data_IF_009897939436
#
_entry.id   IF_009897939436
#
_cell.length_a   1.000
_cell.length_b   1.000
_cell.length_c   1.000
_cell.angle_alpha   90.00
_cell.angle_beta   90.00
_cell.angle_gamma   90.00
#
_symmetry.space_group_name_H-M   'P 1'
#
loop_
_entity.id
_entity.type
_entity.pdbx_description
1 polymer ?
#
# COMPACT_ATOMS: atom_id res chain seq x y z
N UNK A 1 -2.25 -4.43 -20.55
CA UNK A 1 -0.34 -5.04 -20.40
C UNK A 1 -0.01 -4.31 -19.04
N UNK A 2 0.13 -5.24 -18.14
CA UNK A 2 0.70 -4.93 -16.52
C UNK A 2 1.51 -3.81 -16.54
N UNK A 3 1.19 -2.44 -16.45
CA UNK A 3 2.48 -1.40 -16.24
C UNK A 3 3.39 -2.03 -15.30
N UNK A 4 4.39 -2.16 -15.65
CA UNK A 4 5.80 -2.63 -14.86
C UNK A 4 6.48 -1.59 -14.59
N UNK A 5 5.79 -0.34 -14.58
CA UNK A 5 6.77 0.44 -14.52
C UNK A 5 6.19 0.90 -12.49
N UNK A 6 5.51 0.29 -12.40
CA UNK A 6 4.68 0.46 -11.05
C UNK A 6 4.98 -0.56 -9.80
N UNK A 7 5.30 -0.76 -8.76
CA UNK A 7 6.38 -1.75 -8.14
C UNK A 7 4.44 -2.22 -6.95
N UNK A 8 4.12 -3.38 -7.14
CA UNK A 8 2.50 -4.06 -6.33
C UNK A 8 3.09 -4.65 -5.37
N UNK A 9 2.56 -3.77 -4.17
CA UNK A 9 2.76 -5.39 -2.72
C UNK A 9 1.39 -4.93 -2.28
N UNK A 10 1.46 -6.43 -2.30
CA UNK A 10 0.53 -7.28 -1.62
C UNK A 10 0.54 -7.47 0.00
N UNK A 11 -0.22 -6.88 0.66
CA UNK A 11 -0.43 -6.72 2.05
C UNK A 11 -1.68 -7.00 2.82
N UNK A 12 -1.66 -7.56 3.81
CA UNK A 12 -3.09 -8.04 4.66
C UNK A 12 -4.03 -6.69 4.98
N UNK A 13 -5.32 -6.76 4.70
CA UNK A 13 -6.33 -5.80 4.66
C UNK A 13 -6.36 -5.62 6.04
N UNK A 14 -6.95 -7.25 6.58
CA UNK A 14 -7.51 -6.87 7.91
C UNK A 14 -6.79 -8.29 8.72
N UNK A 15 -6.29 -8.07 10.49
CA UNK A 15 -5.54 -9.44 10.79
C UNK A 15 -4.42 -8.75 11.64
N UNK A 16 -4.22 -10.17 12.30
CA UNK A 16 -2.69 -9.30 12.96
C UNK A 16 -1.69 -8.43 12.38
N UNK A 17 -1.24 -8.55 10.84
CA UNK A 17 0.02 -7.35 10.92
C UNK A 17 -0.73 -6.40 10.01
N UNK A 18 -2.16 -6.00 9.94
CA UNK A 18 -2.76 -4.82 9.05
C UNK A 18 -1.96 -3.30 9.58
N UNK A 19 -2.50 -3.33 10.93
CA UNK A 19 -1.54 -2.00 11.34
C UNK A 19 -0.04 -1.87 11.39
N UNK A 20 0.77 -2.91 11.74
CA UNK A 20 1.87 -3.14 11.69
C UNK A 20 2.34 -2.86 10.39
N UNK A 21 1.46 -3.37 9.17
CA UNK A 21 2.41 -3.36 7.82
C UNK A 21 2.46 -1.84 7.46
N UNK A 22 1.04 -1.42 7.28
CA UNK A 22 0.66 0.03 7.21
C UNK A 22 1.18 1.09 8.05
N UNK A 23 2.11 0.93 9.08
CA UNK A 23 3.15 1.80 10.15
C UNK A 23 4.41 1.75 9.42
N UNK A 24 5.14 0.21 8.90
CA UNK A 24 6.24 0.15 8.75
C UNK A 24 6.08 0.81 7.00
N UNK A 25 5.29 0.79 6.49
CA UNK A 25 5.09 1.53 4.69
C UNK A 25 4.95 3.24 5.31
N UNK A 26 4.40 3.94 6.26
CA UNK A 26 4.67 5.08 6.43
C UNK A 26 5.74 5.84 7.11
N UNK A 27 6.37 4.46 7.95
CA UNK A 27 7.69 5.02 7.91
C UNK A 27 9.11 4.89 6.96
N UNK A 28 8.88 3.83 6.15
CA UNK A 28 9.80 4.22 5.02
C UNK A 28 9.40 5.09 3.94
N UNK A 29 8.52 6.22 4.72
CA UNK A 29 7.92 7.65 3.49
C UNK A 29 6.90 7.54 2.62
N UNK A 30 6.14 6.32 2.62
CA UNK A 30 5.55 5.94 1.78
C UNK A 30 3.91 6.48 1.78
N UNK A 31 3.30 7.55 1.50
CA UNK A 31 2.13 8.20 1.66
C UNK A 31 0.77 7.69 1.35
N UNK A 32 0.16 6.25 1.87
CA UNK A 32 -0.73 5.77 1.13
C UNK A 32 -1.87 5.74 1.52
N UNK A 33 -3.23 6.12 0.42
CA UNK A 33 -4.36 6.32 0.70
C UNK A 33 -5.27 5.12 0.78
N UNK A 34 -5.46 4.61 1.87
CA UNK A 34 -5.89 3.34 2.18
C UNK A 34 -7.54 3.44 2.65
N UNK A 35 -7.68 3.38 1.34
CA UNK A 35 -10.05 3.78 1.53
C UNK A 35 -10.09 1.95 1.82
N UNK A 36 -11.14 2.32 3.22
CA UNK A 36 -11.55 0.95 3.77
C UNK A 36 -12.37 0.11 2.94
N UNK A 37 -12.74 1.41 2.08
CA UNK A 37 -14.05 0.21 0.53
C UNK A 37 -12.88 -0.38 -0.11
N UNK A 38 -12.02 -0.17 -0.51
CA UNK A 38 -11.16 -0.46 -1.28
C UNK A 38 -9.97 -1.60 -1.18
N UNK A 39 -9.88 -2.60 -2.16
CA UNK A 39 -8.76 -3.47 -1.94
C UNK A 39 -7.25 -3.47 -2.84
N UNK A 40 -7.40 -2.23 -3.69
CA UNK A 40 -6.04 -1.35 -3.96
C UNK A 40 -5.68 -0.17 -3.48
N UNK A 41 -4.67 0.29 -3.05
CA UNK A 41 -4.14 1.41 -2.67
C UNK A 41 -3.20 1.93 -3.68
N UNK A 42 -3.23 3.64 -3.74
CA UNK A 42 -1.75 3.75 -4.79
C UNK A 42 -1.43 4.62 -3.47
N UNK A 43 0.16 4.74 -3.58
CA UNK A 43 1.12 6.17 -3.28
C UNK A 43 0.86 6.71 -3.95
N UNK A 44 0.71 7.96 -3.02
CA UNK A 44 0.60 9.41 -3.58
C UNK A 44 2.43 9.58 -4.16
N UNK A 45 3.13 9.45 -3.71
CA UNK A 45 4.37 10.13 -3.65
C UNK A 45 5.24 9.04 -3.96
N UNK A 46 5.14 7.54 -4.32
CA UNK A 46 5.88 6.94 -4.99
C UNK A 46 5.10 5.92 -5.97
N UNK A 47 5.74 5.26 -7.39
CA UNK A 47 5.00 4.53 -8.20
C UNK A 47 4.84 3.00 -7.33
N UNK A 48 4.00 2.85 -6.61
CA UNK A 48 3.70 2.12 -6.01
C UNK A 48 2.17 1.53 -6.03
N UNK A 49 1.88 0.62 -5.95
CA UNK A 49 0.17 0.40 -5.93
C UNK A 49 -0.06 -0.98 -4.93
#
# INVERSE_FOLDING_TARGET
MLDNKRLRIAMQKSGRLSDESRELLARCGIKINLQQQRLIAFAENMPID
#
